data_IF_398342829167
#
_entry.id   IF_398342829167
#
_cell.length_a   1.000
_cell.length_b   1.000
_cell.length_c   1.000
_cell.angle_alpha   90.00
_cell.angle_beta   90.00
_cell.angle_gamma   90.00
#
_symmetry.space_group_name_H-M   'P 1'
#
loop_
_entity.id
_entity.type
_entity.pdbx_description
1 polymer ?
#
# COMPACT_ATOMS: atom_id res chain seq x y z
N UNK A 1 -18.54 -16.28 4.16
CA UNK A 1 -17.45 -15.16 4.57
C UNK A 1 -16.54 -14.01 3.41
N UNK A 2 -16.08 -13.15 4.19
CA UNK A 2 -15.14 -12.41 3.46
C UNK A 2 -14.11 -11.44 4.34
N UNK A 3 -12.90 -11.92 4.09
CA UNK A 3 -11.83 -11.40 4.67
C UNK A 3 -10.72 -10.28 3.50
N UNK A 4 -9.78 -9.39 4.24
CA UNK A 4 -8.88 -8.64 3.27
C UNK A 4 -7.53 -9.13 3.50
N UNK A 5 -7.07 -8.89 2.46
CA UNK A 5 -5.30 -9.20 2.60
C UNK A 5 -4.78 -7.86 2.38
N UNK A 6 -3.75 -7.53 3.02
CA UNK A 6 -3.09 -6.23 2.97
C UNK A 6 -1.35 -6.40 2.54
N UNK A 7 -0.79 -6.29 1.67
CA UNK A 7 0.68 -6.36 1.17
C UNK A 7 1.47 -5.50 1.09
N UNK A 8 2.50 -5.13 1.51
CA UNK A 8 3.29 -4.43 0.85
C UNK A 8 4.33 -4.91 0.57
N UNK A 9 4.85 -4.17 -1.18
CA UNK A 9 6.02 -4.91 -1.81
C UNK A 9 7.01 -4.86 -1.56
N UNK A 10 7.41 -6.69 -1.74
CA UNK A 10 8.63 -7.31 -1.04
C UNK A 10 8.36 -7.76 0.38
N UNK A 11 7.13 -7.22 1.26
CA UNK A 11 7.14 -7.70 2.64
C UNK A 11 5.57 -8.74 2.83
N UNK A 12 6.19 -8.73 4.35
CA UNK A 12 4.52 -9.60 5.24
C UNK A 12 3.50 -9.23 4.60
N UNK A 13 3.11 -10.16 4.32
CA UNK A 13 1.75 -9.77 4.02
C UNK A 13 0.59 -10.31 5.31
N UNK A 14 -0.39 -9.86 5.79
CA UNK A 14 -1.81 -9.66 6.69
C UNK A 14 -2.97 -10.03 5.98
N UNK A 15 -3.43 -10.79 6.68
CA UNK A 15 -4.96 -10.75 6.88
C UNK A 15 -5.50 -10.70 8.02
N UNK A 16 -6.98 -10.33 7.56
CA UNK A 16 -8.10 -9.29 8.40
C UNK A 16 -8.73 -10.86 8.65
N UNK A 17 -9.39 -10.06 9.97
CA UNK A 17 -10.51 -11.79 10.54
C UNK A 17 -11.48 -12.10 9.32
N UNK A 18 -12.51 -12.79 9.68
CA UNK A 18 -13.30 -13.10 8.66
C UNK A 18 -14.92 -12.49 8.84
N UNK A 19 -15.66 -11.61 7.91
CA UNK A 19 -16.71 -10.98 8.35
C UNK A 19 -17.81 -11.53 7.77
N UNK A 20 -19.04 -11.13 7.94
CA UNK A 20 -20.09 -11.21 7.04
C UNK A 20 -20.38 -10.08 5.86
N UNK A 21 -20.61 -11.26 4.69
CA UNK A 21 -20.57 -10.74 3.59
C UNK A 21 -21.43 -9.17 3.06
N UNK A 22 -23.00 -9.33 3.67
CA UNK A 22 -23.77 -8.22 3.69
C UNK A 22 -23.40 -6.48 4.43
N UNK A 23 -22.76 -6.81 5.40
CA UNK A 23 -22.67 -5.66 6.12
C UNK A 23 -20.62 -5.68 6.74
N UNK A 24 -19.76 -6.17 5.76
CA UNK A 24 -18.39 -6.62 6.57
C UNK A 24 -17.83 -4.71 7.06
N UNK A 25 -17.08 -5.50 8.36
CA UNK A 25 -16.54 -4.35 8.47
C UNK A 25 -15.01 -5.05 9.40
N UNK A 26 -14.06 -4.05 8.99
CA UNK A 26 -12.56 -4.71 9.78
C UNK A 26 -12.76 -3.58 10.46
N UNK A 27 -11.65 -3.74 12.00
CA UNK A 27 -10.80 -2.73 12.64
C UNK A 27 -9.38 -3.12 12.69
N UNK A 28 -9.07 -3.84 11.80
CA UNK A 28 -7.83 -4.69 11.76
C UNK A 28 -6.67 -3.51 10.86
N UNK A 29 -5.55 -3.11 11.77
CA UNK A 29 -4.67 -2.25 11.52
C UNK A 29 -3.99 -2.63 10.83
N UNK A 30 -2.86 -2.77 9.99
CA UNK A 30 -1.68 -3.79 9.67
C UNK A 30 -0.16 -2.75 9.25
N UNK A 31 0.63 -2.80 10.07
CA UNK A 31 1.67 -2.16 10.17
C UNK A 31 2.89 -2.80 9.60
N UNK A 32 3.70 -2.04 8.84
CA UNK A 32 4.77 -2.24 7.88
C UNK A 32 5.97 -1.66 7.66
N UNK A 33 6.66 -2.46 7.73
CA UNK A 33 8.31 -1.26 6.85
C UNK A 33 8.26 -1.70 5.76
N UNK A 34 9.13 -0.59 5.35
CA UNK A 34 9.70 -0.39 4.30
C UNK A 34 11.10 0.60 3.72
N UNK A 35 11.92 0.29 2.77
CA UNK A 35 12.48 0.93 2.50
C UNK A 35 12.27 1.50 1.23
N UNK A 36 11.47 1.41 0.62
CA UNK A 36 10.78 2.19 -1.26
C UNK A 36 10.50 3.55 -0.52
N UNK A 37 11.29 4.44 -0.98
CA UNK A 37 10.88 5.99 -0.84
C UNK A 37 9.17 5.75 -1.57
N UNK A 38 8.92 5.22 -2.56
CA UNK A 38 7.44 5.04 -2.90
C UNK A 38 6.83 3.72 -2.97
N UNK A 39 6.72 3.12 -1.74
CA UNK A 39 5.99 1.72 -1.93
C UNK A 39 4.61 1.61 -2.36
N UNK A 40 4.43 0.42 -2.93
CA UNK A 40 3.55 -0.54 -3.45
C UNK A 40 2.60 -1.01 -2.26
N UNK A 41 1.29 -0.69 -1.95
CA UNK A 41 0.67 -1.45 -0.91
C UNK A 41 -0.50 -1.85 -1.80
N UNK A 42 -0.67 -3.02 -1.81
CA UNK A 42 -1.34 -4.12 -2.15
C UNK A 42 -2.79 -4.66 -1.10
N UNK A 43 -4.31 -4.35 -1.44
CA UNK A 43 -5.51 -4.89 -0.61
C UNK A 43 -6.14 -5.51 -1.62
N UNK A 44 -6.43 -6.59 -1.41
CA UNK A 44 -7.19 -7.66 -1.82
C UNK A 44 -8.36 -8.66 -1.08
N UNK A 45 -9.60 -8.20 -1.67
CA UNK A 45 -11.19 -8.56 -0.95
C UNK A 45 -10.72 -10.11 -1.52
N UNK A 46 -11.36 -11.33 -0.65
CA UNK A 46 -11.57 -12.64 -0.87
C UNK A 46 -12.91 -12.83 -0.05
N UNK A 47 -13.46 -13.60 -0.95
CA UNK A 47 -14.53 -14.75 -0.25
C UNK A 47 -14.04 -15.69 0.01
N UNK A 48 -14.29 -15.98 0.61
CA UNK A 48 -14.18 -17.80 1.49
C UNK A 48 -14.98 -18.72 0.72
N UNK A 49 -14.23 -19.39 0.61
CA UNK A 49 -14.73 -20.95 -0.47
C UNK A 49 -14.74 -21.85 0.77
N UNK A 50 -15.49 -22.50 0.95
CA UNK A 50 -15.92 -23.93 1.71
C UNK A 50 -16.09 -24.95 0.68
N UNK A 51 -14.59 -25.24 0.72
CA UNK A 51 -14.37 -27.32 0.22
C UNK A 51 -13.08 -27.61 1.04
N UNK A 52 -13.50 -29.25 1.05
CA UNK A 52 -12.35 -29.87 1.45
C UNK A 52 -10.85 -30.25 1.36
N UNK A 53 -11.07 -29.58 -0.17
CA UNK A 53 -9.61 -30.03 -1.06
C UNK A 53 -9.07 -28.38 -1.59
N UNK A 54 -9.45 -27.57 -0.66
CA UNK A 54 -8.88 -25.57 -1.48
C UNK A 54 -7.75 -25.83 -0.74
N UNK A 55 -6.55 -26.10 -1.30
CA UNK A 55 -5.49 -26.16 -0.79
C UNK A 55 -5.10 -24.25 -1.15
N UNK A 56 -6.04 -23.87 -2.36
CA UNK A 56 -6.07 -22.36 -2.33
C UNK A 56 -6.98 -21.35 -1.23
N UNK A 57 -6.36 -19.97 -0.85
CA UNK A 57 -6.85 -19.55 0.10
C UNK A 57 -8.17 -18.16 -0.44
N UNK A 58 -8.92 -18.97 -0.47
CA UNK A 58 -10.18 -17.96 -1.12
C UNK A 58 -10.23 -17.64 -2.28
N UNK A 59 -11.44 -17.14 -2.61
CA UNK A 59 -11.72 -16.58 -4.40
C UNK A 59 -11.81 -14.89 -3.78
N UNK A 60 -10.52 -14.35 -4.58
CA UNK A 60 -10.33 -13.10 -5.01
C UNK A 60 -11.84 -12.05 -5.27
N UNK A 61 -12.68 -11.42 -4.75
CA UNK A 61 -13.29 -10.37 -5.58
C UNK A 61 -13.05 -9.17 -6.16
N UNK A 62 -11.84 -8.98 -5.81
CA UNK A 62 -11.13 -7.37 -6.24
C UNK A 62 -9.82 -6.78 -5.54
N UNK A 63 -9.27 -5.84 -6.09
CA UNK A 63 -8.17 -5.07 -5.36
C UNK A 63 -8.07 -4.02 -5.73
N UNK A 64 -7.39 -3.00 -4.82
CA UNK A 64 -6.78 -2.00 -5.10
C UNK A 64 -5.49 -1.88 -4.60
N UNK A 65 -4.40 -0.97 -5.74
CA UNK A 65 -2.91 -1.00 -5.45
C UNK A 65 -2.84 0.47 -5.35
N UNK A 66 -2.29 0.66 -4.22
CA UNK A 66 -2.09 2.19 -3.61
C UNK A 66 -0.90 2.62 -3.51
N UNK A 67 -0.07 3.28 -4.13
CA UNK A 67 1.13 4.20 -4.03
C UNK A 67 1.28 5.17 -2.46
N UNK A 68 1.15 4.77 -0.97
CA UNK A 68 1.18 5.83 -0.35
C UNK A 68 2.62 6.74 -0.56
N UNK A 69 1.75 8.40 0.18
CA UNK A 69 3.14 9.12 0.55
C UNK A 69 2.97 9.92 1.67
N UNK A 70 4.36 10.19 1.95
CA UNK A 70 3.97 10.76 3.79
C UNK A 70 3.49 12.01 3.61
N UNK A 71 2.93 12.80 2.75
CA UNK A 71 1.80 13.62 2.51
C UNK A 71 0.78 13.23 2.43
N UNK A 72 0.17 12.27 2.08
CA UNK A 72 -1.20 11.74 2.05
C UNK A 72 -2.22 12.31 2.88
N UNK A 73 -3.78 12.16 2.44
CA UNK A 73 -4.62 11.96 3.08
C UNK A 73 -4.74 10.96 3.59
N UNK A 74 -5.19 11.39 5.41
CA UNK A 74 -4.90 10.77 6.52
C UNK A 74 -6.30 10.45 6.83
N UNK A 75 -7.71 10.74 5.87
CA UNK A 75 -8.74 10.56 6.43
C UNK A 75 -8.88 9.47 6.04
N UNK A 76 -10.44 8.38 6.41
CA UNK A 76 -10.57 7.45 6.11
C UNK A 76 -11.33 7.47 4.39
N UNK A 77 -10.93 7.03 3.10
CA UNK A 77 -11.51 6.90 1.93
C UNK A 77 -12.06 5.65 1.46
N UNK A 78 -13.21 5.69 0.26
CA UNK A 78 -13.84 4.65 -0.20
C UNK A 78 -12.89 4.80 -1.79
N UNK A 79 -12.26 3.77 -1.43
CA UNK A 79 -11.64 3.31 -3.11
C UNK A 79 -12.13 2.05 -3.81
N UNK A 80 -12.52 2.29 -5.12
CA UNK A 80 -12.55 1.67 -5.98
C UNK A 80 -11.78 0.32 -5.83
N UNK A 81 -12.74 -0.81 -6.21
CA UNK A 81 -11.72 -2.65 -6.40
C UNK A 81 -11.78 -2.41 -8.23
N UNK A 82 -10.35 -2.88 -8.04
CA UNK A 82 -10.40 -3.63 -9.78
C UNK A 82 -10.65 -5.34 -9.31
N UNK A 83 -12.50 -5.47 -9.65
CA UNK A 83 -12.95 -6.55 -9.58
C UNK A 83 -12.31 -7.51 -10.25
N UNK A 84 -12.39 -8.66 -9.89
CA UNK A 84 -12.01 -10.18 -10.71
C UNK A 84 -13.49 -10.07 -11.93
N UNK A 85 -13.03 -11.50 -12.50
CA UNK A 85 -14.41 -11.86 -13.53
C UNK A 85 -15.64 -12.35 -13.49
N UNK A 86 -16.33 -11.37 -13.43
CA UNK A 86 -17.91 -12.46 -12.79
C UNK A 86 -17.86 -11.82 -11.40
N UNK A 87 -17.53 -10.73 -10.99
CA UNK A 87 -17.98 -9.67 -9.92
C UNK A 87 -18.58 -8.50 -10.06
N UNK A 88 -19.06 -7.88 -9.25
CA UNK A 88 -20.12 -6.66 -9.60
C UNK A 88 -19.14 -5.58 -9.95
N UNK A 89 -18.56 -4.40 -10.42
CA UNK A 89 -17.59 -4.20 -10.64
C UNK A 89 -18.18 -2.15 -9.98
N UNK A 90 -18.76 -2.53 -8.59
CA UNK A 90 -19.28 -1.21 -7.53
C UNK A 90 -18.56 -1.39 -6.60
N UNK A 91 -17.93 -3.21 -6.31
CA UNK A 91 -17.15 -2.86 -5.00
C UNK A 91 -16.12 -2.34 -4.85
N UNK A 92 -16.52 -1.09 -3.76
CA UNK A 92 -14.94 -0.23 -2.97
C UNK A 92 -15.03 -0.80 -1.62
N UNK A 93 -13.71 -0.25 -1.26
CA UNK A 93 -12.89 -0.60 -0.12
C UNK A 93 -12.51 0.59 0.70
N UNK A 94 -13.53 1.16 2.32
CA UNK A 94 -13.15 2.14 3.29
C UNK A 94 -12.02 2.23 3.57
N UNK A 95 -10.61 2.52 3.17
CA UNK A 95 -9.38 2.50 4.11
C UNK A 95 -8.87 3.68 4.79
N UNK A 96 -7.96 3.63 5.44
CA UNK A 96 -7.04 4.69 6.16
C UNK A 96 -5.46 4.53 5.86
N UNK A 97 -4.87 5.26 5.30
CA UNK A 97 -3.40 5.34 4.39
C UNK A 97 -2.56 5.83 5.06
N UNK A 98 -1.98 5.70 6.31
CA UNK A 98 -0.65 6.75 6.52
C UNK A 98 0.67 5.88 6.34
N UNK A 99 1.26 6.74 5.99
CA UNK A 99 3.16 6.99 5.43
C UNK A 99 3.88 7.80 6.30
N UNK A 100 4.32 6.96 7.65
CA UNK A 100 5.31 7.69 8.56
C UNK A 100 6.27 8.82 7.84
N UNK A 101 6.81 9.79 8.08
CA UNK A 101 7.67 11.15 7.76
C UNK A 101 9.23 10.61 8.07
N UNK A 102 10.20 10.28 7.39
CA UNK A 102 11.38 9.94 8.02
C UNK A 102 12.06 11.43 8.36
N UNK A 103 12.26 11.06 9.56
CA UNK A 103 13.02 12.41 10.12
C UNK A 103 13.99 13.54 9.51
N UNK A 104 14.96 12.29 8.43
CA UNK A 104 16.01 13.33 7.46
C UNK A 104 15.11 13.59 6.13
N UNK A 105 13.84 13.42 6.05
CA UNK A 105 13.21 13.61 4.53
C UNK A 105 12.74 15.30 4.70
N UNK A 106 13.75 16.09 3.71
CA UNK A 106 13.15 17.42 3.72
C UNK A 106 11.94 17.03 2.48
N UNK A 107 11.84 16.92 1.26
CA UNK A 107 10.85 16.93 0.47
C UNK A 107 10.33 15.96 -0.26
N UNK A 108 9.69 15.42 -0.29
CA UNK A 108 9.21 14.30 -1.19
C UNK A 108 8.03 14.80 -2.46
N UNK A 109 8.03 14.00 -3.90
CA UNK A 109 6.92 14.35 -4.53
C UNK A 109 7.24 13.80 -6.28
N UNK A 110 6.53 13.56 -7.13
CA UNK A 110 7.07 13.78 -8.14
C UNK A 110 7.21 14.85 -9.30
N UNK A 111 8.77 15.02 -9.77
CA UNK A 111 9.22 15.77 -10.21
C UNK A 111 9.84 15.09 -11.60
N UNK A 112 10.41 15.95 -12.86
CA UNK A 112 11.05 15.63 -13.84
C UNK A 112 12.04 15.63 -13.37
N UNK A 113 12.85 14.68 -13.83
CA UNK A 113 14.43 14.84 -13.66
C UNK A 113 15.03 13.98 -15.42
N UNK A 114 16.18 15.16 -15.60
CA UNK A 114 17.06 15.04 -16.44
C UNK A 114 18.61 14.20 -15.98
N UNK A 115 19.10 13.07 -16.31
CA UNK A 115 19.93 12.84 -15.99
C UNK A 115 21.25 12.87 -17.10
N UNK A 116 22.19 12.88 -16.26
CA UNK A 116 23.80 13.24 -16.96
C UNK A 116 24.05 12.02 -17.49
N UNK A 117 24.34 10.66 -16.94
CA UNK A 117 24.63 9.45 -17.74
C UNK A 117 23.46 8.41 -17.63
N UNK A 118 22.66 8.19 -16.56
CA UNK A 118 21.94 6.98 -17.00
C UNK A 118 20.44 7.00 -17.58
N UNK A 119 20.19 8.48 -17.82
CA UNK A 119 18.48 8.62 -18.68
C UNK A 119 18.99 10.31 -19.52
N UNK A 120 19.34 10.32 -20.24
CA UNK A 120 19.52 11.16 -21.50
C UNK A 120 17.94 12.32 -21.74
N UNK A 121 16.97 12.21 -21.07
CA UNK A 121 15.36 12.21 -21.74
C UNK A 121 15.13 13.03 -20.13
N UNK A 122 13.87 13.68 -19.68
CA UNK A 122 13.35 13.92 -18.94
C UNK A 122 12.12 12.40 -18.49
N UNK A 123 12.44 12.54 -17.34
CA UNK A 123 11.30 11.65 -17.05
C UNK A 123 11.17 11.95 -15.54
N UNK A 124 9.37 11.94 -15.39
CA UNK A 124 8.73 11.58 -14.36
C UNK A 124 9.51 10.90 -13.23
N UNK A 125 9.89 10.91 -11.80
CA UNK A 125 9.94 10.28 -10.77
C UNK A 125 9.24 10.83 -9.66
N UNK A 126 9.44 10.05 -8.65
CA UNK A 126 8.49 9.96 -7.38
C UNK A 126 10.30 10.04 -6.30
N UNK A 127 10.67 11.55 -6.26
CA UNK A 127 12.15 11.99 -5.66
C UNK A 127 11.72 11.73 -3.83
N UNK A 128 12.67 11.76 -3.15
CA UNK A 128 12.84 12.22 -1.92
C UNK A 128 13.98 12.91 -1.65
N UNK A 129 13.88 14.27 -1.14
CA UNK A 129 15.11 15.11 -0.78
C UNK A 129 15.30 14.54 0.49
N UNK A 130 16.62 14.11 0.91
CA UNK A 130 16.73 13.51 2.08
C UNK A 130 18.23 14.28 2.82
N UNK A 131 17.85 14.59 4.14
CA UNK A 131 19.24 15.80 4.88
C UNK A 131 19.97 14.61 5.42
N UNK A 132 21.56 14.29 4.78
CA UNK A 132 22.61 13.22 5.74
C UNK A 132 23.42 14.07 6.20
N UNK A 133 22.79 14.58 7.60
CA UNK A 133 23.21 15.56 8.48
C UNK A 133 24.66 14.33 8.48
N UNK A 134 25.90 15.35 8.63
CA UNK A 134 27.43 14.97 9.19
C UNK A 134 27.69 15.17 10.21
N UNK A 135 26.93 14.41 11.33
CA UNK A 135 27.46 15.32 12.88
C UNK A 135 27.53 13.88 13.60
N UNK A 136 28.93 13.50 13.04
CA UNK A 136 29.46 12.26 14.30
C UNK A 136 30.82 13.46 14.60
N UNK A 137 30.10 14.37 15.58
CA UNK A 137 30.85 15.33 16.75
C UNK A 137 30.98 14.03 17.77
N UNK A 138 32.06 13.24 17.90
CA UNK A 138 32.84 12.76 18.93
C UNK A 138 33.47 13.73 20.01
N UNK A 139 33.14 15.03 20.78
CA UNK A 139 34.37 15.26 21.26
C UNK A 139 34.43 14.00 22.75
N UNK A 140 35.32 14.13 22.65
CA UNK A 140 36.84 14.05 23.96
C UNK A 140 37.89 12.97 23.04
#
# INVERSE_FOLDING_TARGET
MVYCTMEVEGGARLQTDLAEAGKPVWGTQGDFSTNQPLPTVKVKLYAETSGLLSLDSGKELGRVILNPTCTGNRQPEWYKLQTSKNVPDDLQLQLTLRMEKPNNLKHCGYLYALGRTAFRKWIRRYICLIQVCCFCYIHV
#
